data_IF_671907201392
#
_entry.id   IF_671907201392
#
_cell.length_a   1.000
_cell.length_b   1.000
_cell.length_c   1.000
_cell.angle_alpha   90.00
_cell.angle_beta   90.00
_cell.angle_gamma   90.00
#
_symmetry.space_group_name_H-M   'P 1'
#
loop_
_entity.id
_entity.type
_entity.pdbx_description
1 polymer ?
#
# COMPACT_ATOMS: atom_id res chain seq x y z
N UNK A 1 -21.22 -11.72 27.70
CA UNK A 1 -21.20 -11.98 26.24
C UNK A 1 -21.60 -10.60 25.29
N UNK A 2 -20.82 -10.24 24.33
CA UNK A 2 -21.24 -9.14 23.73
C UNK A 2 -20.15 -9.32 22.28
N UNK A 3 -20.47 -10.57 21.53
CA UNK A 3 -20.13 -10.48 20.53
C UNK A 3 -21.07 -10.34 19.31
N UNK A 4 -22.17 -9.13 19.11
CA UNK A 4 -23.19 -9.40 18.37
C UNK A 4 -23.67 -8.25 18.18
N UNK A 5 -22.89 -7.06 18.54
CA UNK A 5 -23.32 -5.42 17.93
C UNK A 5 -22.62 -4.47 17.28
N UNK A 6 -21.20 -4.91 16.99
CA UNK A 6 -20.28 -4.47 15.96
C UNK A 6 -20.69 -4.36 14.35
N UNK A 7 -21.68 -5.00 14.00
CA UNK A 7 -22.55 -5.63 12.46
C UNK A 7 -23.80 -5.00 12.34
N UNK A 8 -23.78 -3.57 12.69
CA UNK A 8 -24.93 -2.88 12.15
C UNK A 8 -24.58 -1.21 12.52
N UNK A 9 -23.53 -1.01 11.87
CA UNK A 9 -23.08 0.53 11.42
C UNK A 9 -23.39 0.85 10.31
N UNK A 10 -24.65 0.88 9.41
CA UNK A 10 -25.32 1.51 8.66
C UNK A 10 -24.04 1.79 7.51
N UNK A 11 -25.03 1.43 5.83
CA UNK A 11 -24.22 1.49 4.75
C UNK A 11 -24.79 3.50 4.40
N UNK A 12 -23.94 3.98 5.19
CA UNK A 12 -24.50 5.17 5.37
C UNK A 12 -23.15 6.61 4.41
N UNK A 13 -23.62 6.72 2.84
CA UNK A 13 -22.97 7.71 2.33
C UNK A 13 -21.70 7.83 2.96
N UNK A 14 -20.24 7.15 2.67
CA UNK A 14 -18.97 7.61 2.35
C UNK A 14 -19.25 8.75 1.07
N UNK A 15 -19.47 9.93 0.79
CA UNK A 15 -19.53 10.70 0.34
C UNK A 15 -17.53 10.99 0.23
N UNK A 16 -16.57 10.16 -0.43
CA UNK A 16 -15.16 10.47 -0.63
C UNK A 16 -15.23 11.69 -1.38
N UNK A 17 -15.17 12.99 -0.99
CA UNK A 17 -14.66 14.05 -1.73
C UNK A 17 -13.41 14.48 -1.79
N UNK A 18 -12.56 14.15 -3.35
CA UNK A 18 -11.26 14.33 -3.36
C UNK A 18 -10.74 15.72 -2.86
N UNK A 19 -10.10 16.31 -1.94
CA UNK A 19 -10.26 18.03 -1.75
C UNK A 19 -9.71 18.42 -2.97
N UNK A 20 -9.86 19.78 -2.49
CA UNK A 20 -9.98 20.97 -3.56
C UNK A 20 -8.72 20.90 -3.97
N UNK A 21 -7.44 20.65 -3.39
CA UNK A 21 -6.22 20.84 -3.43
C UNK A 21 -6.09 19.69 -4.65
N UNK A 22 -6.63 18.30 -4.97
CA UNK A 22 -6.21 17.45 -5.91
C UNK A 22 -6.49 17.99 -7.00
N UNK A 23 -7.52 18.76 -7.45
CA UNK A 23 -8.18 19.29 -8.42
C UNK A 23 -6.99 19.39 -9.38
N UNK A 24 -5.69 19.82 -9.56
CA UNK A 24 -4.86 20.25 -10.61
C UNK A 24 -3.29 19.65 -10.60
N UNK A 25 -3.48 18.81 -9.68
CA UNK A 25 -2.11 17.90 -9.66
C UNK A 25 -2.13 16.35 -10.05
N UNK A 26 -1.44 15.74 -10.88
CA UNK A 26 -0.71 14.51 -10.51
C UNK A 26 -0.40 14.28 -9.31
N UNK A 27 -0.68 12.64 -9.02
CA UNK A 27 -1.40 12.51 -7.46
C UNK A 27 -0.82 10.66 -7.24
N UNK A 28 -0.78 9.99 -6.65
CA UNK A 28 -0.52 8.89 -5.95
C UNK A 28 -1.46 8.76 -4.96
N UNK A 29 -2.35 7.28 -4.89
CA UNK A 29 -2.81 6.34 -3.71
C UNK A 29 -1.80 5.57 -2.95
N UNK A 30 -1.80 5.78 -1.64
CA UNK A 30 -1.21 4.48 -1.07
C UNK A 30 -1.83 4.07 0.30
N UNK A 31 -2.22 2.60 0.56
CA UNK A 31 -2.60 2.63 1.82
C UNK A 31 -2.07 1.03 1.98
N UNK A 32 -2.50 0.73 3.81
CA UNK A 32 -2.02 -0.74 3.92
C UNK A 32 -3.10 -1.33 4.46
N UNK A 33 -2.92 -3.00 4.10
CA UNK A 33 -4.04 -3.56 5.10
C UNK A 33 -5.52 -3.26 4.65
N UNK A 34 -6.10 -2.81 5.73
CA UNK A 34 -7.82 -3.19 5.62
C UNK A 34 -7.64 -1.24 4.46
N UNK A 35 -7.05 -0.22 4.64
CA UNK A 35 -7.48 0.73 3.64
C UNK A 35 -6.88 0.31 2.26
N UNK A 36 -6.15 -0.36 2.18
CA UNK A 36 -6.11 -1.09 0.32
C UNK A 36 -7.49 -1.48 0.16
N UNK A 37 -7.80 -2.24 1.04
CA UNK A 37 -9.43 -2.98 1.07
C UNK A 37 -10.23 -1.53 0.40
N UNK A 38 -10.23 -0.61 1.58
CA UNK A 38 -11.05 0.44 1.27
C UNK A 38 -10.74 1.48 0.27
N UNK A 39 -9.73 1.70 0.10
CA UNK A 39 -8.85 2.54 -1.24
C UNK A 39 -9.46 1.63 -2.74
N UNK A 40 -9.29 0.50 -2.38
CA UNK A 40 -10.02 -0.25 -3.90
C UNK A 40 -11.59 -0.20 -4.40
N UNK A 41 -12.33 0.26 -3.85
CA UNK A 41 -13.90 1.11 -3.63
C UNK A 41 -13.45 1.75 -3.96
N UNK A 42 -12.98 3.37 -3.43
CA UNK A 42 -12.39 4.81 -3.96
C UNK A 42 -12.12 4.65 -5.27
N UNK A 43 -11.26 3.85 -5.89
CA UNK A 43 -10.40 3.25 -7.04
C UNK A 43 -12.16 3.02 -7.90
N UNK A 44 -12.81 2.35 -7.89
CA UNK A 44 -13.84 1.53 -8.27
C UNK A 44 -14.96 3.25 -8.54
N UNK A 45 -15.28 3.25 -7.26
CA UNK A 45 -16.46 4.29 -7.20
C UNK A 45 -16.20 5.77 -7.33
N UNK A 46 -15.11 6.28 -7.10
CA UNK A 46 -14.99 7.74 -7.53
C UNK A 46 -13.84 7.89 -8.33
N UNK A 47 -12.96 6.87 -8.93
CA UNK A 47 -11.59 7.06 -10.03
C UNK A 47 -11.88 6.42 -11.02
N UNK A 48 -12.38 5.28 -11.47
CA UNK A 48 -12.16 4.68 -12.58
C UNK A 48 -13.31 5.26 -13.74
N UNK A 49 -14.31 5.77 -13.68
CA UNK A 49 -15.05 6.59 -14.65
C UNK A 49 -14.61 8.08 -14.62
N UNK A 50 -13.58 8.40 -14.14
CA UNK A 50 -13.89 10.33 -13.60
C UNK A 50 -12.44 11.07 -14.36
N UNK A 51 -12.96 12.04 -14.39
CA UNK A 51 -11.69 12.85 -15.25
C UNK A 51 -10.74 13.32 -14.57
N UNK A 52 -10.29 12.49 -13.27
CA UNK A 52 -9.36 13.03 -12.87
C UNK A 52 -8.11 11.53 -12.74
N UNK A 53 -8.39 10.31 -13.41
CA UNK A 53 -7.60 9.59 -14.00
C UNK A 53 -6.52 10.18 -14.76
N UNK A 54 -6.96 11.13 -15.56
CA UNK A 54 -5.81 12.01 -16.34
C UNK A 54 -4.65 12.55 -15.20
N UNK A 55 -5.02 12.58 -14.36
CA UNK A 55 -3.53 13.25 -12.95
C UNK A 55 -3.44 11.55 -12.25
N UNK A 56 -3.86 10.49 -12.06
CA UNK A 56 -3.67 9.50 -11.43
C UNK A 56 -2.26 8.56 -11.99
N UNK A 57 -1.52 8.86 -11.37
CA UNK A 57 -0.02 7.95 -11.58
C UNK A 57 -0.58 6.71 -10.85
N UNK A 58 -0.67 5.91 -10.25
CA UNK A 58 -0.55 4.86 -9.62
C UNK A 58 -1.56 4.55 -8.09
N UNK A 59 -1.60 3.78 -7.91
CA UNK A 59 -2.14 3.01 -6.57
C UNK A 59 -1.00 2.06 -6.11
N UNK A 60 -0.46 2.17 -4.19
CA UNK A 60 0.03 0.85 -3.86
C UNK A 60 -1.28 0.66 -2.94
N UNK A 61 -1.76 -0.22 -3.52
CA UNK A 61 -2.62 -0.98 -2.14
C UNK A 61 -2.15 -2.58 -1.71
N UNK A 62 -1.26 -2.42 -0.94
CA UNK A 62 -0.07 -3.46 -0.08
C UNK A 62 -0.34 -4.03 0.83
N UNK A 63 -0.55 -5.07 1.19
CA UNK A 63 -1.11 -5.86 2.31
C UNK A 63 -2.52 -6.14 2.56
N UNK A 64 -3.51 -6.53 1.47
CA UNK A 64 -4.51 -6.81 1.33
C UNK A 64 -4.79 -7.42 -0.11
N UNK A 65 -5.57 -8.64 0.44
CA UNK A 65 -5.47 -10.10 -0.55
C UNK A 65 -6.74 -9.76 -1.50
N UNK A 66 -6.64 -8.68 -2.16
CA UNK A 66 -7.43 -8.04 -3.46
C UNK A 66 -7.38 -9.20 -4.64
N UNK A 67 -8.87 -9.92 -4.79
CA UNK A 67 -8.92 -10.62 -5.59
C UNK A 67 -9.18 -10.11 -6.85
N UNK A 68 -8.19 -10.36 -7.67
CA UNK A 68 -8.12 -10.22 -9.07
C UNK A 68 -9.42 -10.75 -10.35
N UNK A 69 -9.27 -11.15 -10.04
CA UNK A 69 -10.78 -11.36 -11.10
C UNK A 69 -11.81 -10.46 -10.44
N UNK A 70 -12.12 -10.19 -9.59
CA UNK A 70 -13.35 -9.48 -8.54
C UNK A 70 -12.80 -7.54 -9.56
N UNK A 71 -11.31 -7.94 -9.15
CA UNK A 71 -10.88 -6.00 -9.16
C UNK A 71 -11.38 -6.47 -10.78
N UNK A 72 -10.86 -7.13 -11.51
CA UNK A 72 -10.41 -6.88 -13.33
C UNK A 72 -12.39 -6.70 -13.76
N UNK A 73 -13.57 -7.52 -13.13
CA UNK A 73 -14.99 -7.37 -13.34
C UNK A 73 -15.22 -5.63 -12.93
N UNK A 74 -14.72 -5.61 -11.97
CA UNK A 74 -15.08 -4.02 -11.13
C UNK A 74 -14.88 -2.54 -11.87
N UNK A 75 -13.60 -2.81 -11.85
CA UNK A 75 -12.61 -1.39 -12.46
C UNK A 75 -12.11 -1.75 -13.83
N UNK A 76 -12.54 -0.86 -14.74
CA UNK A 76 -13.01 -1.21 -15.91
C UNK A 76 -11.35 -0.46 -16.46
N UNK A 77 -11.21 0.55 -16.08
CA UNK A 77 -10.40 1.79 -16.80
C UNK A 77 -8.82 1.91 -16.08
N UNK A 78 -8.95 1.29 -14.50
CA UNK A 78 -7.27 1.31 -13.75
C UNK A 78 -7.11 -0.43 -13.75
N UNK A 79 -5.86 -0.47 -14.94
CA UNK A 79 -5.48 -1.58 -15.31
C UNK A 79 -4.57 -2.07 -14.27
N UNK A 80 -4.15 -3.70 -13.65
CA UNK A 80 -3.27 -3.80 -12.55
C UNK A 80 -1.94 -3.77 -13.55
N UNK A 81 -0.80 -3.46 -12.42
CA UNK A 81 0.72 -3.14 -12.85
C UNK A 81 1.21 -4.06 -13.90
N UNK A 82 2.07 -3.96 -14.57
CA UNK A 82 2.67 -4.61 -15.71
C UNK A 82 4.31 -4.44 -16.03
N UNK A 83 4.46 -3.23 -15.61
CA UNK A 83 5.51 -2.88 -15.98
C UNK A 83 5.81 -1.75 -14.58
N UNK A 84 7.48 -1.35 -14.67
CA UNK A 84 7.61 0.07 -13.73
C UNK A 84 7.35 1.06 -14.00
N UNK A 85 7.08 1.13 -15.17
CA UNK A 85 7.23 2.65 -15.95
C UNK A 85 5.68 2.67 -16.08
N UNK A 86 4.50 1.99 -16.49
CA UNK A 86 3.03 2.22 -16.33
C UNK A 86 2.51 2.81 -15.60
N UNK A 87 1.72 3.97 -15.82
CA UNK A 87 0.83 4.90 -14.84
C UNK A 87 -0.48 4.93 -15.18
N UNK A 88 -1.42 5.28 -13.96
CA UNK A 88 -2.65 5.16 -14.18
C UNK A 88 -3.28 3.36 -13.24
N UNK A 89 -2.17 3.01 -12.99
CA UNK A 89 -2.68 1.42 -12.61
C UNK A 89 -2.51 1.02 -11.07
N UNK A 90 -2.98 0.00 -10.68
CA UNK A 90 -2.54 -0.25 -9.86
C UNK A 90 -1.74 -1.55 -9.36
N UNK A 91 -0.89 -1.36 -8.38
CA UNK A 91 0.12 -2.00 -7.25
C UNK A 91 -0.55 -2.82 -6.18
N UNK A 92 -0.16 -3.91 -6.14
CA UNK A 92 -1.00 -4.31 -4.92
C UNK A 92 -0.18 -5.65 -4.50
N UNK A 93 0.13 -6.55 -3.60
CA UNK A 93 0.97 -7.45 -3.29
C UNK A 93 0.99 -7.76 -2.10
N UNK A 94 0.84 -9.02 -0.92
CA UNK A 94 1.00 -9.44 -0.04
C UNK A 94 2.05 -10.47 0.23
N UNK A 95 2.84 -9.92 1.60
CA UNK A 95 4.36 -10.85 1.36
C UNK A 95 4.18 -11.71 2.42
N UNK A 96 4.56 -12.78 1.86
CA UNK A 96 4.62 -13.91 2.75
C UNK A 96 6.26 -15.03 2.38
N UNK A 97 6.96 -16.09 3.60
CA UNK A 97 7.76 -16.50 3.62
C UNK A 97 7.42 -18.18 2.33
N UNK A 98 8.35 -18.91 2.25
CA UNK A 98 8.49 -20.11 1.78
C UNK A 98 7.40 -21.42 1.66
N UNK A 99 7.00 -21.34 3.06
CA UNK A 99 6.04 -22.28 3.90
C UNK A 99 4.65 -21.75 4.21
N UNK A 100 4.46 -20.75 3.93
CA UNK A 100 2.98 -19.96 4.02
C UNK A 100 2.11 -20.55 3.86
N UNK A 101 1.21 -20.98 4.90
CA UNK A 101 -0.21 -21.52 4.64
C UNK A 101 -0.92 -20.58 3.71
N UNK A 102 -1.12 -20.26 2.81
CA UNK A 102 -2.42 -19.72 2.07
C UNK A 102 -3.66 -20.14 2.47
N UNK A 103 -4.00 -21.04 3.23
CA UNK A 103 -5.37 -21.34 3.73
C UNK A 103 -5.48 -20.49 5.17
N UNK A 104 -4.46 -20.28 6.17
CA UNK A 104 -4.72 -19.33 7.40
C UNK A 104 -4.95 -18.34 7.26
N UNK A 105 -4.92 -17.62 5.99
CA UNK A 105 -5.48 -16.00 5.94
C UNK A 105 -6.26 -16.29 4.88
N UNK A 106 -7.14 -17.32 4.46
CA UNK A 106 -8.58 -17.25 3.89
C UNK A 106 -9.25 -17.25 5.07
N UNK A 107 -9.05 -15.94 5.67
CA UNK A 107 -10.57 -15.60 6.71
C UNK A 107 -11.68 -15.57 5.77
N UNK A 108 -12.31 -16.64 6.13
CA UNK A 108 -13.51 -16.95 5.11
C UNK A 108 -14.04 -15.65 3.86
N UNK A 109 -14.04 -14.42 4.51
CA UNK A 109 -14.44 -13.17 3.93
C UNK A 109 -13.36 -12.50 3.17
N UNK A 110 -13.87 -11.99 2.11
CA UNK A 110 -12.82 -10.86 1.76
C UNK A 110 -13.27 -9.62 1.63
N UNK A 111 -12.95 -8.42 1.76
CA UNK A 111 -13.38 -6.62 1.33
C UNK A 111 -14.09 -7.11 0.23
N UNK A 112 -14.91 -6.67 -0.26
CA UNK A 112 -15.54 -6.37 -1.54
C UNK A 112 -15.65 -5.02 -2.20
N UNK A 113 -15.62 -4.09 -1.35
CA UNK A 113 -15.75 -2.82 -1.48
C UNK A 113 -16.38 -1.85 -0.10
N UNK A 114 -17.66 -3.29 0.01
CA UNK A 114 -18.96 -2.32 0.92
C UNK A 114 -19.20 -3.63 2.25
N UNK A 115 -19.20 -4.90 1.47
CA UNK A 115 -19.48 -5.94 2.84
C UNK A 115 -18.02 -6.77 2.84
N UNK A 116 -17.89 -7.42 4.04
CA UNK A 116 -17.20 -8.78 3.90
C UNK A 116 -18.30 -10.11 3.02
N UNK A 117 -17.33 -10.19 2.25
CA UNK A 117 -18.34 -11.34 1.22
C UNK A 117 -17.64 -12.76 1.67
N UNK A 118 -17.95 -13.51 1.20
CA UNK A 118 -17.53 -15.07 1.45
C UNK A 118 -16.23 -15.13 0.21
N UNK A 119 -14.74 -15.59 0.44
CA UNK A 119 -14.06 -15.41 -0.47
C UNK A 119 -14.28 -16.49 -1.48
N UNK A 120 -13.79 -15.88 -2.66
CA UNK A 120 -13.91 -16.73 -3.44
C UNK A 120 -12.83 -18.56 -3.82
N UNK A 121 -13.73 -19.77 -3.43
CA UNK A 121 -12.55 -20.46 -3.16
C UNK A 121 -11.33 -20.84 -3.86
N UNK A 122 -11.26 -20.26 -5.18
CA UNK A 122 -10.20 -20.45 -6.11
C UNK A 122 -9.70 -19.13 -7.01
N UNK A 123 -9.93 -17.61 -5.79
CA UNK A 123 -9.34 -16.66 -5.62
C UNK A 123 -7.91 -16.51 -5.65
N UNK A 124 -7.46 -16.33 -6.88
CA UNK A 124 -5.76 -15.65 -7.01
C UNK A 124 -6.08 -13.84 -6.49
N UNK A 125 -4.95 -13.53 -5.23
CA UNK A 125 -5.13 -12.31 -4.95
C UNK A 125 -4.15 -11.56 -6.19
N UNK A 126 -4.19 -9.87 -6.31
CA UNK A 126 -3.10 -9.51 -7.07
C UNK A 126 -1.85 -9.82 -7.08
N UNK A 127 -0.53 -10.01 -7.30
CA UNK A 127 0.37 -9.68 -7.11
C UNK A 127 1.49 -9.28 -8.26
N UNK A 128 2.05 -8.77 -7.03
CA UNK A 128 3.38 -7.45 -8.10
C UNK A 128 4.96 -7.91 -7.35
N UNK A 129 5.69 -8.02 -8.05
CA UNK A 129 6.83 -8.21 -7.64
C UNK A 129 7.99 -6.28 -7.85
N UNK A 130 8.04 -5.75 -6.68
CA UNK A 130 8.54 -4.50 -6.17
C UNK A 130 10.19 -4.82 -6.98
N UNK A 131 10.69 -5.59 -6.64
CA UNK A 131 12.19 -5.39 -7.31
C UNK A 131 12.22 -5.56 -8.91
N UNK A 132 11.15 -6.08 -9.19
CA UNK A 132 11.22 -5.68 -10.72
C UNK A 132 10.17 -5.10 -11.68
N UNK A 133 9.25 -4.91 -10.89
CA UNK A 133 8.32 -3.44 -10.93
C UNK A 133 7.16 -4.24 -12.11
N UNK A 134 7.21 -5.14 -11.66
CA UNK A 134 6.22 -6.43 -12.64
C UNK A 134 6.24 -7.69 -12.47
N UNK A 135 5.24 -8.77 -12.89
CA UNK A 135 5.38 -10.03 -11.97
C UNK A 135 6.18 -11.10 -12.30
N UNK A 136 7.51 -10.48 -12.08
CA UNK A 136 8.73 -11.67 -12.94
C UNK A 136 9.58 -12.17 -11.31
N UNK A 137 9.97 -13.03 -11.83
CA UNK A 137 10.91 -13.54 -10.16
C UNK A 137 12.18 -12.81 -10.37
N UNK A 138 12.72 -12.69 -8.94
CA UNK A 138 13.84 -11.60 -8.65
C UNK A 138 14.49 -12.68 -7.66
N UNK A 139 16.35 -12.25 -7.89
CA UNK A 139 17.05 -12.78 -7.06
C UNK A 139 17.68 -11.55 -5.63
N UNK A 140 18.06 -11.78 -4.62
CA UNK A 140 18.81 -11.19 -3.68
C UNK A 140 19.18 -10.37 -4.06
N UNK A 141 20.38 -10.92 -5.07
CA UNK A 141 21.32 -9.31 -5.73
C UNK A 141 19.98 -8.58 -6.51
N UNK A 142 19.41 -8.44 -7.05
CA UNK A 142 18.38 -7.43 -7.35
C UNK A 142 17.83 -6.42 -6.69
N UNK A 143 17.66 -7.42 -5.28
CA UNK A 143 16.54 -6.31 -4.06
C UNK A 143 17.47 -5.18 -4.00
N UNK A 144 17.02 -3.88 -3.98
CA UNK A 144 17.59 -2.75 -3.33
C UNK A 144 17.57 -2.45 -1.54
N UNK A 145 16.86 -3.36 -0.90
CA UNK A 145 16.94 -3.69 0.79
C UNK A 145 15.86 -2.66 1.18
N UNK A 146 15.37 -3.04 2.59
CA UNK A 146 14.59 -2.81 3.56
C UNK A 146 14.83 -1.67 3.97
N UNK A 147 14.20 -0.75 4.85
CA UNK A 147 14.54 0.37 5.61
C UNK A 147 13.19 0.09 6.43
N UNK A 148 13.91 -0.33 7.72
CA UNK A 148 13.34 -0.46 9.01
C UNK A 148 12.78 0.88 9.98
N UNK A 149 11.88 1.08 10.16
CA UNK A 149 11.51 2.35 10.78
C UNK A 149 12.36 1.98 12.65
N UNK A 150 13.04 3.11 12.57
CA UNK A 150 13.51 3.13 14.63
C UNK A 150 12.83 4.01 15.11
N UNK A 151 12.91 3.27 16.35
CA UNK A 151 11.86 3.73 17.68
C UNK A 151 12.71 4.10 18.73
N UNK A 152 12.65 5.15 19.72
CA UNK A 152 13.01 4.97 20.94
C UNK A 152 13.01 4.24 22.01
N UNK A 153 11.78 3.13 21.19
CA UNK A 153 10.88 2.00 22.04
C UNK A 153 11.37 0.89 21.06
N UNK A 154 12.12 -0.17 21.40
CA UNK A 154 11.83 -1.39 20.65
C UNK A 154 10.56 -2.31 20.49
N UNK A 155 9.75 -2.08 21.41
CA UNK A 155 8.26 -2.46 21.71
C UNK A 155 7.28 -2.02 21.33
N UNK A 156 7.32 -0.71 20.54
CA UNK A 156 6.61 0.70 19.29
C UNK A 156 5.70 -0.11 18.59
N UNK A 157 6.19 -1.25 18.13
CA UNK A 157 5.58 -2.09 16.96
C UNK A 157 4.59 -2.71 17.75
N UNK A 158 5.16 -3.87 18.81
CA UNK A 158 4.37 -4.67 18.99
C UNK A 158 3.11 -3.73 20.08
N UNK A 159 3.55 -3.09 20.59
CA UNK A 159 2.15 -1.69 21.25
C UNK A 159 1.09 -1.37 20.17
N UNK A 160 1.81 -0.88 19.41
CA UNK A 160 1.00 -0.48 18.15
C UNK A 160 -0.11 -1.34 17.26
N UNK A 161 0.29 -2.33 17.21
CA UNK A 161 -0.77 -3.70 17.23
C UNK A 161 -1.23 -4.25 17.77
N UNK A 162 -1.09 -3.82 19.36
CA UNK A 162 -2.21 -4.52 20.89
C UNK A 162 -3.38 -4.03 20.57
N UNK A 163 -4.47 -4.49 20.09
CA UNK A 163 -6.21 -4.24 19.66
C UNK A 163 -6.63 -4.27 21.16
N UNK A 164 -5.83 -4.75 22.25
CA UNK A 164 -6.47 -3.87 23.24
C UNK A 164 -5.81 -3.40 24.38
N UNK A 165 -4.62 -2.60 23.88
CA UNK A 165 -4.50 -1.13 24.64
C UNK A 165 -5.26 -0.33 24.57
N UNK A 166 -5.44 0.70 25.91
CA UNK A 166 -6.34 1.63 25.95
C UNK A 166 -5.33 2.83 26.11
N UNK A 167 -4.23 3.10 26.27
CA UNK A 167 -2.24 3.61 26.16
C UNK A 167 -2.59 4.24 24.78
N UNK A 168 -2.29 5.56 25.25
CA UNK A 168 -1.73 6.56 23.87
C UNK A 168 -0.51 5.48 23.44
N UNK A 169 -0.05 5.52 22.38
CA UNK A 169 1.15 4.80 22.13
C UNK A 169 2.15 6.13 22.08
N UNK A 170 3.40 6.02 23.16
CA UNK A 170 4.09 6.92 23.28
C UNK A 170 5.46 6.63 22.55
N UNK A 171 6.04 6.36 21.66
CA UNK A 171 7.13 6.46 20.84
C UNK A 171 7.74 7.39 19.97
N UNK A 172 9.17 7.85 19.80
CA UNK A 172 9.98 9.08 18.65
C UNK A 172 10.30 8.18 18.03
N UNK A 173 9.94 8.62 16.51
CA UNK A 173 10.61 8.06 14.88
C UNK A 173 11.68 8.55 15.20
N UNK A 174 13.06 7.69 15.26
CA UNK A 174 14.17 8.00 15.11
C UNK A 174 15.32 7.68 13.64
N UNK A 175 14.09 7.71 12.60
CA UNK A 175 14.46 7.92 11.45
C UNK A 175 14.38 6.37 11.22
N UNK A 176 15.18 6.09 9.56
CA UNK A 176 15.33 4.56 9.31
C UNK A 176 16.51 3.78 9.59
N UNK A 177 16.58 2.49 9.76
CA UNK A 177 17.80 1.60 9.34
C UNK A 177 17.99 0.65 8.14
N UNK A 178 18.78 1.16 7.31
CA UNK A 178 19.13 0.48 5.90
C UNK A 178 20.17 -0.61 5.75
N UNK A 179 19.88 -1.65 6.01
CA UNK A 179 21.01 -2.66 6.19
C UNK A 179 21.43 -3.03 4.92
N UNK A 180 22.41 -2.29 4.07
CA UNK A 180 23.02 -3.19 2.88
C UNK A 180 22.90 -4.29 2.84
N UNK A 181 22.97 -5.57 3.49
CA UNK A 181 23.20 -6.69 3.40
C UNK A 181 22.20 -7.68 3.30
N UNK A 182 20.81 -6.96 4.30
CA UNK A 182 19.79 -7.67 4.28
C UNK A 182 18.85 -8.05 2.97
N UNK A 183 19.35 -8.57 1.85
CA UNK A 183 18.64 -8.93 0.67
C UNK A 183 17.61 -10.01 0.81
N UNK A 184 16.84 -10.20 -0.13
CA UNK A 184 15.57 -11.42 -0.02
C UNK A 184 15.21 -11.39 -1.62
N UNK A 185 15.36 -12.56 -1.88
CA UNK A 185 15.16 -12.67 -3.42
C UNK A 185 12.93 -12.61 -3.36
N UNK A 186 12.69 -12.70 -4.45
CA UNK A 186 10.92 -12.57 -4.57
C UNK A 186 10.32 -13.36 -5.45
N UNK A 187 9.15 -13.77 -5.45
CA UNK A 187 8.60 -14.39 -6.54
C UNK A 187 7.08 -14.50 -6.34
N UNK A 188 6.39 -14.68 -7.21
CA UNK A 188 4.54 -14.74 -6.80
C UNK A 188 5.00 -16.39 -7.35
N UNK A 189 3.33 -16.62 -6.20
CA UNK A 189 3.34 -17.62 -6.01
C UNK A 189 1.96 -18.01 -7.38
N UNK A 190 2.26 -19.25 -8.10
CA UNK A 190 0.98 -18.84 -9.21
C UNK A 190 -0.10 -18.97 -9.07
N UNK A 191 -0.81 -19.93 -7.73
CA UNK A 191 -1.65 -20.39 -7.50
C UNK A 191 -2.87 -19.31 -6.64
N UNK A 192 -1.86 -18.43 -5.54
CA UNK A 192 -2.81 -17.62 -4.28
C UNK A 192 -2.36 -16.44 -5.26
N UNK A 193 -1.04 -16.06 -5.63
CA UNK A 193 -1.00 -14.88 -6.06
C UNK A 193 0.29 -14.01 -5.05
N UNK A 194 0.52 -14.34 -4.05
CA UNK A 194 1.08 -14.10 -2.98
C UNK A 194 2.89 -13.44 -3.58
N UNK A 195 3.05 -13.06 -2.93
CA UNK A 195 4.74 -12.52 -3.00
C UNK A 195 5.23 -13.06 -2.16
N UNK A 196 6.16 -14.49 -2.89
CA UNK A 196 6.97 -14.97 -1.45
C UNK A 196 8.05 -15.27 -1.89
N UNK A 197 9.06 -14.70 -0.45
CA UNK A 197 10.12 -13.92 -0.56
C UNK A 197 11.14 -15.51 0.04
N UNK A 198 12.13 -15.41 0.01
CA UNK A 198 13.30 -15.63 0.23
C UNK A 198 13.07 -15.51 2.13
N UNK A 199 13.04 -16.49 3.28
CA UNK A 199 13.04 -15.70 4.67
C UNK A 199 14.20 -14.72 5.18
N UNK A 200 13.69 -13.51 5.37
CA UNK A 200 14.28 -12.72 5.98
C UNK A 200 15.46 -12.59 7.25
N UNK A 201 16.65 -12.44 6.85
CA UNK A 201 17.65 -12.79 8.10
C UNK A 201 17.79 -12.09 9.35
N UNK A 202 16.54 -11.33 9.13
CA UNK A 202 16.16 -10.35 10.68
C UNK A 202 14.92 -11.56 11.23
N UNK A 203 14.47 -11.43 12.56
CA UNK A 203 13.66 -11.79 13.36
C UNK A 203 12.35 -11.08 13.02
N UNK A 204 11.36 -10.96 12.14
CA UNK A 204 10.34 -10.38 12.32
C UNK A 204 9.21 -10.88 13.14
N UNK A 205 8.31 -10.09 13.43
CA UNK A 205 6.73 -10.33 13.78
C UNK A 205 6.06 -10.63 13.06
N UNK A 206 5.38 -12.58 12.82
CA UNK A 206 4.96 -13.05 11.76
C UNK A 206 3.48 -12.99 12.49
N UNK A 207 2.19 -12.66 11.32
CA UNK A 207 0.97 -12.92 11.58
C UNK A 207 0.39 -13.06 10.38
N UNK A 208 -0.06 -13.92 9.93
CA UNK A 208 0.11 -15.20 11.03
C UNK A 208 1.66 -16.13 10.85
N UNK A 209 2.18 -17.35 11.27
CA UNK A 209 3.23 -17.38 10.85
C UNK A 209 3.99 -17.48 9.04
N UNK A 210 4.76 -17.12 8.88
CA UNK A 210 5.61 -17.04 7.87
C UNK A 210 5.13 -15.71 7.02
N UNK A 211 3.91 -15.20 7.52
CA UNK A 211 3.35 -14.25 7.07
C UNK A 211 3.94 -12.35 7.27
N UNK A 212 4.85 -11.66 6.37
CA UNK A 212 5.62 -10.74 6.74
C UNK A 212 4.72 -9.35 6.82
N UNK A 213 3.40 -9.34 6.67
CA UNK A 213 2.20 -8.50 6.58
C UNK A 213 2.76 -7.07 6.67
N UNK A 214 3.36 -7.01 7.93
CA UNK A 214 3.42 -5.60 8.70
C UNK A 214 4.57 -5.08 8.32
N UNK A 215 5.54 -5.61 6.75
CA UNK A 215 6.73 -5.01 6.48
C UNK A 215 6.74 -5.05 5.23
N UNK A 216 5.64 -5.02 4.49
CA UNK A 216 5.23 -5.21 3.11
C UNK A 216 5.93 -3.81 2.26
N UNK A 217 5.60 -2.98 3.02
CA UNK A 217 6.42 -1.68 2.64
C UNK A 217 8.08 -1.53 2.59
N UNK A 218 8.31 -1.95 4.36
CA UNK A 218 9.04 -2.14 4.80
C UNK A 218 10.63 -2.94 4.18
N UNK A 219 10.32 -3.87 3.19
CA UNK A 219 11.04 -4.83 3.10
C UNK A 219 11.25 -4.68 1.78
N UNK A 220 10.46 -4.08 1.36
CA UNK A 220 11.17 -3.40 0.01
C UNK A 220 11.07 -1.55 -0.46
N UNK A 221 11.18 -1.09 0.42
CA UNK A 221 11.01 0.07 0.58
C UNK A 221 12.50 0.83 -0.35
N UNK A 222 13.05 0.79 -0.57
CA UNK A 222 13.91 1.58 -1.96
C UNK A 222 13.67 0.97 -3.19
N UNK A 223 12.74 -0.41 -3.55
CA UNK A 223 12.68 -0.99 -4.61
C UNK A 223 11.15 0.11 -5.01
N UNK A 224 10.59 0.19 -4.44
CA UNK A 224 9.02 0.93 -4.16
C UNK A 224 9.92 2.36 -4.72
N UNK A 225 10.53 3.20 -3.85
CA UNK A 225 10.86 4.50 -4.13
C UNK A 225 11.45 4.72 -5.92
N UNK A 226 12.38 3.49 -5.96
CA UNK A 226 13.09 3.77 -7.43
C UNK A 226 11.05 3.44 -7.96
N UNK A 227 10.62 2.23 -8.34
CA UNK A 227 8.99 2.18 -8.98
C UNK A 227 8.53 3.64 -8.67
N UNK A 228 8.12 4.42 -7.82
CA UNK A 228 7.72 5.50 -7.77
C UNK A 228 7.93 6.15 -8.12
N UNK A 229 9.44 6.62 -8.28
CA UNK A 229 9.99 7.52 -9.09
C UNK A 229 9.62 7.45 -10.91
N UNK A 230 10.00 6.18 -10.81
CA UNK A 230 9.68 5.66 -12.29
C UNK A 230 8.96 6.39 -13.13
N UNK A 231 7.00 5.95 -12.68
CA UNK A 231 6.19 6.46 -12.64
C UNK A 231 6.05 7.99 -12.49
N UNK A 232 7.00 8.91 -11.64
CA UNK A 232 6.78 10.31 -11.47
C UNK A 232 7.03 10.72 -12.89
N UNK A 233 8.48 10.20 -13.40
CA UNK A 233 9.51 10.28 -14.65
C UNK A 233 8.20 10.45 -15.93
N UNK A 234 7.54 9.11 -15.62
CA UNK A 234 6.57 9.23 -16.96
C UNK A 234 6.47 10.11 -16.99
N UNK A 235 5.02 10.18 -16.09
CA UNK A 235 3.48 11.03 -16.19
C UNK A 235 4.03 12.55 -16.44
N UNK A 236 5.31 12.93 -16.07
CA UNK A 236 6.10 14.53 -16.22
C UNK A 236 6.44 14.24 -18.40
N UNK A 237 6.95 12.57 -18.34
CA UNK A 237 7.77 13.15 -19.68
C UNK A 237 6.11 13.61 -20.60
N UNK A 238 5.05 12.30 -20.33
CA UNK A 238 3.44 12.25 -20.76
C UNK A 238 2.93 13.41 -21.51
N UNK A 239 3.13 14.47 -20.09
CA UNK A 239 2.50 15.89 -20.00
C UNK A 239 3.07 16.90 -20.85
N UNK A 240 4.56 15.94 -20.95
CA UNK A 240 5.36 17.57 -21.93
C UNK A 240 4.99 17.17 -23.42
N UNK A 241 4.93 16.00 -23.34
CA UNK A 241 4.30 15.27 -24.74
C UNK A 241 2.79 15.85 -25.56
N UNK A 242 1.87 16.07 -24.77
CA UNK A 242 0.95 16.44 -24.74
C UNK A 242 0.38 18.20 -24.33
N UNK A 243 1.80 19.03 -24.48
CA UNK A 243 1.90 20.24 -24.43
C UNK A 243 1.27 20.84 -23.10
N UNK A 244 0.96 20.24 -22.36
CA UNK A 244 0.45 20.43 -20.95
C UNK A 244 1.71 20.83 -20.10
N UNK A 245 2.16 22.03 -19.41
CA UNK A 245 2.92 22.48 -18.71
C UNK A 245 3.65 21.99 -17.64
N UNK A 246 4.05 21.25 -17.12
CA UNK A 246 4.86 20.71 -16.15
C UNK A 246 6.29 21.01 -15.79
N UNK A 247 6.72 21.91 -14.92
CA UNK A 247 8.23 22.78 -14.72
C UNK A 247 8.81 20.97 -14.24
N UNK A 248 9.59 21.07 -14.62
CA UNK A 248 10.72 20.13 -14.51
C UNK A 248 11.55 20.09 -13.55
N UNK A 249 11.73 19.19 -12.02
CA UNK A 249 12.15 19.74 -11.21
C UNK A 249 13.31 18.06 -11.09
N UNK A 250 14.78 17.80 -11.15
CA UNK A 250 15.62 17.06 -10.96
C UNK A 250 16.17 16.55 -9.53
N UNK A 251 15.33 17.35 -8.35
CA UNK A 251 15.74 17.75 -6.93
C UNK A 251 14.96 17.02 -5.98
N UNK A 252 13.74 15.57 -6.86
CA UNK A 252 13.17 15.16 -6.18
C UNK A 252 13.16 13.88 -5.03
N UNK A 253 14.01 13.47 -5.93
CA UNK A 253 14.46 11.74 -4.84
C UNK A 253 15.43 12.36 -3.76
N UNK A 254 15.70 13.36 -3.44
CA UNK A 254 16.54 13.94 -1.93
C UNK A 254 15.66 14.59 -1.15
N UNK A 255 14.24 14.74 -1.12
CA UNK A 255 13.28 15.19 -0.21
C UNK A 255 13.11 14.36 0.55
N UNK A 256 13.07 15.23 2.35
CA UNK A 256 13.16 14.99 3.26
C UNK A 256 11.27 15.01 4.27
N UNK A 257 10.44 15.32 3.06
CA UNK A 257 9.19 14.99 2.72
C UNK A 257 8.88 13.57 1.78
N UNK A 258 9.29 12.93 1.49
CA UNK A 258 9.14 11.49 1.10
C UNK A 258 9.17 10.85 1.97
N UNK A 259 10.22 10.95 2.39
CA UNK A 259 10.62 10.16 4.07
C UNK A 259 9.73 10.20 5.09
N UNK A 260 9.33 11.68 5.29
CA UNK A 260 8.46 12.00 6.04
C UNK A 260 6.64 11.86 5.56
N UNK A 261 6.07 11.72 4.73
CA UNK A 261 5.28 11.00 4.15
C UNK A 261 4.79 9.65 4.16
N UNK A 262 6.06 8.60 4.03
CA UNK A 262 6.65 7.28 4.85
C UNK A 262 6.39 7.33 6.41
N UNK A 263 7.65 8.32 7.06
CA UNK A 263 7.35 8.34 8.28
C UNK A 263 6.16 8.34 9.23
N UNK A 264 5.40 9.08 8.77
CA UNK A 264 3.58 8.59 8.83
C UNK A 264 2.80 7.77 8.11
N UNK A 265 3.13 6.93 7.58
CA UNK A 265 2.94 6.03 7.27
C UNK A 265 3.53 4.54 8.79
N UNK A 266 4.22 4.99 9.64
CA UNK A 266 5.05 4.10 10.35
C UNK A 266 4.92 5.18 11.92
N UNK A 267 4.29 6.11 12.13
CA UNK A 267 4.27 7.13 13.04
C UNK A 267 2.34 7.07 13.30
N UNK A 268 2.10 5.84 14.41
CA UNK A 268 0.39 6.44 14.92
C UNK A 268 0.29 7.43 15.60
N UNK A 269 -0.10 8.64 15.17
CA UNK A 269 -0.49 9.82 15.61
C UNK A 269 -2.06 9.60 16.17
N UNK A 270 -2.47 9.58 17.51
CA UNK A 270 -3.49 9.60 17.94
C UNK A 270 -4.07 11.19 17.50
N UNK A 271 -5.08 11.35 16.91
CA UNK A 271 -6.21 12.09 16.88
C UNK A 271 -7.41 11.91 17.39
N UNK A 272 -7.54 12.43 18.77
CA UNK A 272 -9.23 11.69 19.77
C UNK A 272 -10.25 13.38 19.17
N UNK A 273 -10.83 12.65 17.68
CA UNK A 273 -12.14 13.26 17.67
C UNK A 273 -13.02 12.07 17.10
N UNK A 274 -14.24 12.13 17.32
CA UNK A 274 -15.30 11.08 17.08
C UNK A 274 -15.57 10.65 15.98
N UNK A 275 -14.87 10.92 15.12
CA UNK A 275 -15.45 10.91 13.40
C UNK A 275 -14.16 10.47 12.82
N UNK A 276 -14.64 9.03 12.20
CA UNK A 276 -13.45 8.24 11.39
C UNK A 276 -13.10 9.01 10.59
N UNK A 277 -11.84 9.78 10.01
CA UNK A 277 -11.51 10.84 9.23
C UNK A 277 -10.66 9.76 8.16
N UNK A 278 -10.46 9.52 6.91
CA UNK A 278 -9.71 9.52 6.41
C UNK A 278 -8.65 11.13 5.85
N UNK A 279 -7.49 10.75 6.74
CA UNK A 279 -6.47 11.36 6.45
C UNK A 279 -5.96 11.52 5.01
N UNK A 280 -5.43 12.86 4.57
CA UNK A 280 -4.99 13.15 3.33
C UNK A 280 -4.01 13.64 3.11
N UNK A 281 -2.61 13.33 2.89
CA UNK A 281 -1.19 13.90 3.43
C UNK A 281 -1.05 14.45 1.74
N UNK A 282 -1.15 15.76 1.81
CA UNK A 282 -0.34 16.57 0.69
C UNK A 282 0.89 16.45 0.77
N UNK A 283 1.72 15.96 0.41
CA UNK A 283 3.29 16.43 0.45
C UNK A 283 3.69 17.01 -1.01
N UNK A 284 4.40 18.24 -1.33
CA UNK A 284 4.52 18.93 -2.29
C UNK A 284 5.04 18.05 -3.64
N UNK A 285 4.67 18.50 -4.91
CA UNK A 285 4.24 18.07 -6.02
C UNK A 285 5.34 16.69 -6.54
N UNK A 286 4.30 15.76 -6.99
CA UNK A 286 3.24 15.28 -6.97
C UNK A 286 2.48 15.36 -5.52
N UNK A 287 1.30 15.56 -5.23
CA UNK A 287 0.31 15.46 -4.50
C UNK A 287 0.36 13.91 -3.92
N UNK A 288 0.92 13.46 -2.95
CA UNK A 288 0.51 11.95 -2.51
C UNK A 288 -0.75 12.46 -1.77
N UNK A 289 -1.55 11.07 -2.09
CA UNK A 289 -2.59 10.75 -1.01
C UNK A 289 -2.37 9.38 -0.67
N UNK A 290 -2.14 9.62 0.98
CA UNK A 290 -1.63 8.53 2.18
C UNK A 290 -2.93 8.23 2.75
N UNK A 291 -3.59 7.04 2.43
CA UNK A 291 -4.76 6.92 3.42
C UNK A 291 -4.64 5.46 4.03
N UNK A 292 -4.12 5.82 5.28
CA UNK A 292 -4.00 4.77 6.91
C UNK A 292 -5.58 4.66 7.25
N UNK A 293 -6.23 3.45 7.17
CA UNK A 293 -7.10 2.65 8.75
C UNK A 293 -6.82 1.95 9.73
N UNK A 294 -6.62 2.58 10.66
CA UNK A 294 -6.12 1.74 11.75
C UNK A 294 -7.55 1.61 12.46
#
# INVERSE_FOLDING_TARGET
MPFVWLIKMLPRLFRISFPISIKKRPFIIAAHSQGAGHCTRLLKENLDASSARDRFIAAYLIGAGICEKRYNLEVKNIPIANSAEQTGCLIAFDTVGPDFNAASLRRGREWDGENFVPREADGKIIGFNPVTGDKTASTMQAHMGPAYPRYDNEEALAQAYNLRSDDALEFEFLGFEMPTDEKIGARLDAKSGYLVVDRPKRKLLEFPPDAYHLYDYTLFFRDLEKDVGARIEEISTQNLTVGRSVKSSQKFISSPYFQLGLNRIWGVGWIDEPENRMFFFEVSEPTYIFISFL
#
